data_IF_642895793457
#
_entry.id   IF_642895793457
#
_cell.length_a   1.000
_cell.length_b   1.000
_cell.length_c   1.000
_cell.angle_alpha   90.00
_cell.angle_beta   90.00
_cell.angle_gamma   90.00
#
_symmetry.space_group_name_H-M   'P 1'
#
loop_
_entity.id
_entity.type
_entity.pdbx_description
1 polymer ?
#
# COMPACT_ATOMS: atom_id res chain seq x y z
N UNK A 1 -2.28 15.86 -24.71
CA UNK A 1 -1.04 15.73 -23.64
C UNK A 1 -0.25 13.89 -24.40
N UNK A 2 0.94 14.56 -24.04
CA UNK A 2 2.26 14.11 -24.20
C UNK A 2 2.57 13.04 -23.47
N UNK A 3 2.77 11.84 -23.38
CA UNK A 3 3.33 10.83 -22.00
C UNK A 3 5.31 11.86 -21.72
N UNK A 4 5.62 12.21 -22.52
CA UNK A 4 7.22 12.63 -22.78
C UNK A 4 6.88 14.12 -21.81
N UNK A 5 6.23 15.25 -21.82
CA UNK A 5 5.73 16.15 -21.07
C UNK A 5 5.13 15.57 -19.87
N UNK A 6 4.41 14.55 -19.39
CA UNK A 6 4.38 14.20 -18.20
C UNK A 6 5.51 13.75 -17.41
N UNK A 7 6.54 12.85 -18.32
CA UNK A 7 7.75 12.62 -17.52
C UNK A 7 8.59 14.06 -16.96
N UNK A 8 8.63 15.26 -17.81
CA UNK A 8 9.10 16.39 -17.48
C UNK A 8 8.13 17.20 -16.61
N UNK A 9 7.14 16.87 -16.46
CA UNK A 9 6.16 17.25 -15.12
C UNK A 9 6.62 16.45 -13.81
N UNK A 10 6.79 15.15 -13.77
CA UNK A 10 7.24 14.43 -12.66
C UNK A 10 8.66 14.86 -11.69
N UNK A 11 9.55 15.34 -12.95
CA UNK A 11 10.81 15.18 -12.68
C UNK A 11 10.91 17.20 -12.67
N UNK A 12 10.23 17.93 -12.64
CA UNK A 12 9.73 19.30 -12.20
C UNK A 12 9.42 19.00 -10.43
N UNK A 13 7.77 18.33 -10.54
CA UNK A 13 7.71 18.29 -9.46
C UNK A 13 8.42 17.70 -8.46
N UNK A 14 9.41 16.70 -8.43
CA UNK A 14 10.55 15.94 -7.60
C UNK A 14 11.83 16.79 -7.34
N UNK A 15 12.15 17.66 -8.13
CA UNK A 15 13.26 18.23 -7.98
C UNK A 15 12.73 19.92 -7.12
N UNK A 16 11.63 20.19 -7.46
CA UNK A 16 11.04 21.58 -6.74
C UNK A 16 11.57 22.44 -7.54
N UNK A 17 11.83 22.70 -8.95
CA UNK A 17 12.62 23.82 -9.41
C UNK A 17 12.92 23.55 -11.17
N UNK A 18 12.47 24.11 -11.90
CA UNK A 18 12.72 24.11 -13.32
C UNK A 18 14.19 23.93 -13.98
N UNK A 19 14.85 24.69 -13.35
CA UNK A 19 16.25 24.86 -13.78
C UNK A 19 16.80 23.46 -13.28
N UNK A 20 16.60 22.85 -12.14
CA UNK A 20 17.21 21.61 -11.65
C UNK A 20 16.99 20.18 -12.84
N UNK A 21 15.68 20.65 -12.63
CA UNK A 21 14.76 19.93 -13.24
C UNK A 21 15.44 19.70 -15.41
N UNK A 22 15.77 20.58 -15.71
CA UNK A 22 15.87 20.85 -16.95
C UNK A 22 16.79 20.21 -17.09
N UNK A 23 18.46 20.60 -16.18
CA UNK A 23 19.75 19.92 -15.96
C UNK A 23 19.84 18.47 -15.95
N UNK A 24 18.42 17.90 -15.00
CA UNK A 24 18.33 16.39 -15.01
C UNK A 24 17.79 15.56 -16.24
N UNK A 25 17.07 16.55 -16.95
CA UNK A 25 16.75 15.98 -18.36
C UNK A 25 17.48 16.29 -19.73
N UNK A 26 18.55 16.66 -19.48
CA UNK A 26 19.51 17.32 -20.16
C UNK A 26 18.77 18.42 -21.15
N UNK A 27 17.82 18.68 -21.37
CA UNK A 27 17.29 20.29 -21.62
C UNK A 27 17.57 21.32 -20.98
N UNK A 28 17.37 22.21 -22.40
CA UNK A 28 17.31 23.80 -21.50
C UNK A 28 15.86 24.36 -20.80
N UNK A 29 16.56 24.95 -20.15
CA UNK A 29 15.32 25.70 -18.30
C UNK A 29 14.12 26.23 -19.59
N UNK A 30 14.27 27.30 -21.44
CA UNK A 30 13.29 27.57 -21.52
C UNK A 30 12.27 26.22 -22.08
N UNK A 31 13.29 25.29 -22.37
CA UNK A 31 12.26 24.56 -23.31
C UNK A 31 11.55 23.72 -22.39
N UNK A 32 12.18 23.34 -21.50
CA UNK A 32 11.36 22.70 -20.35
C UNK A 32 10.06 23.87 -19.47
N UNK A 33 10.24 25.29 -19.27
CA UNK A 33 9.08 26.07 -19.34
C UNK A 33 8.19 25.98 -19.94
N UNK A 34 8.52 26.23 -21.26
CA UNK A 34 7.29 26.14 -22.57
C UNK A 34 6.47 24.67 -22.49
N UNK A 35 7.15 23.49 -22.27
CA UNK A 35 6.42 22.61 -22.23
C UNK A 35 5.65 22.12 -21.27
N UNK A 36 5.83 22.84 -19.74
CA UNK A 36 4.92 22.84 -18.56
C UNK A 36 3.76 23.72 -19.04
N UNK A 37 4.37 24.63 -19.62
CA UNK A 37 3.17 25.42 -19.40
C UNK A 37 2.28 25.40 -20.61
N UNK A 38 2.70 24.78 -21.66
CA UNK A 38 1.93 24.43 -22.94
C UNK A 38 0.85 22.91 -22.44
N UNK A 39 1.37 22.54 -21.09
CA UNK A 39 0.53 21.38 -20.31
C UNK A 39 -0.26 22.28 -20.06
N UNK A 40 -0.12 22.90 -19.00
CA UNK A 40 -0.83 23.62 -18.13
C UNK A 40 -2.37 24.45 -19.00
N UNK A 41 -1.50 24.59 -20.00
CA UNK A 41 -2.59 25.61 -20.91
C UNK A 41 -3.97 24.63 -21.40
N UNK A 42 -3.54 23.32 -21.56
CA UNK A 42 -3.56 22.22 -22.39
C UNK A 42 -5.25 21.30 -21.31
N UNK A 43 -4.09 21.49 -19.76
CA UNK A 43 -5.47 20.91 -18.63
C UNK A 43 -6.29 21.68 -18.35
N UNK A 44 -5.70 23.21 -18.74
CA UNK A 44 -6.83 24.72 -18.24
C UNK A 44 -6.68 24.83 -16.59
N UNK A 45 -5.57 24.04 -16.20
CA UNK A 45 -5.50 24.71 -14.56
C UNK A 45 -3.83 25.05 -14.24
N UNK A 46 -3.52 25.67 -13.59
CA UNK A 46 -1.77 25.77 -13.18
C UNK A 46 -1.73 24.67 -12.18
N UNK A 47 -0.59 24.02 -12.18
CA UNK A 47 -0.16 22.69 -12.17
C UNK A 47 0.89 23.02 -10.85
N UNK A 48 1.66 24.31 -11.19
CA UNK A 48 2.53 24.85 -10.30
C UNK A 48 2.64 26.10 -9.72
N UNK A 49 2.72 26.22 -8.04
CA UNK A 49 3.21 27.99 -8.31
C UNK A 49 4.63 27.85 -7.59
N UNK A 50 4.94 28.85 -8.26
CA UNK A 50 6.38 29.50 -8.91
C UNK A 50 6.36 30.59 -8.00
N UNK A 51 7.77 30.58 -7.37
CA UNK A 51 8.38 31.27 -6.42
C UNK A 51 9.56 32.19 -6.77
N UNK A 52 10.20 32.99 -6.36
CA UNK A 52 11.63 33.29 -6.81
C UNK A 52 12.79 32.42 -6.34
N UNK A 53 12.07 31.47 -5.58
CA UNK A 53 13.30 30.40 -5.18
C UNK A 53 12.79 28.89 -5.28
N UNK A 54 11.49 28.63 -5.46
CA UNK A 54 10.96 27.20 -5.66
C UNK A 54 9.97 27.19 -6.64
N UNK A 55 9.59 26.02 -7.07
CA UNK A 55 8.37 25.25 -7.43
C UNK A 55 7.44 24.22 -6.46
N UNK A 56 6.19 24.58 -6.52
CA UNK A 56 5.55 23.49 -5.76
C UNK A 56 4.33 23.35 -6.22
N UNK A 57 3.66 22.12 -6.04
CA UNK A 57 2.38 21.69 -6.69
C UNK A 57 1.24 22.39 -6.70
N UNK A 58 0.42 22.53 -7.12
CA UNK A 58 -0.82 22.80 -6.92
C UNK A 58 -2.06 21.89 -6.80
N UNK A 59 -2.99 21.86 -6.04
CA UNK A 59 -4.26 20.69 -5.98
C UNK A 59 -4.20 19.65 -7.23
N UNK A 60 -4.28 20.66 -8.34
CA UNK A 60 -4.62 20.21 -9.82
C UNK A 60 -3.27 19.56 -10.16
N UNK A 61 -1.59 19.84 -9.61
CA UNK A 61 -0.86 19.68 -9.89
C UNK A 61 -0.40 17.82 -9.14
N UNK A 62 -0.96 18.35 -8.03
CA UNK A 62 -0.43 16.71 -7.30
C UNK A 62 -1.74 16.07 -7.80
N UNK A 63 -2.73 16.07 -8.41
CA UNK A 63 -3.37 15.04 -8.58
C UNK A 63 -3.59 14.75 -10.09
N UNK A 64 -2.09 15.91 -10.86
CA UNK A 64 -1.92 15.19 -12.32
C UNK A 64 -0.85 14.54 -11.79
N UNK A 65 0.05 14.79 -11.12
CA UNK A 65 1.35 14.07 -10.40
C UNK A 65 0.90 12.34 -10.39
N UNK A 66 -0.26 12.11 -9.60
CA UNK A 66 -0.28 11.04 -9.31
C UNK A 66 -0.91 10.18 -10.88
N UNK A 67 -1.75 10.64 -11.54
CA UNK A 67 -2.13 10.37 -13.05
C UNK A 67 -1.04 10.16 -13.52
N UNK A 68 -0.12 11.14 -13.77
CA UNK A 68 1.16 10.89 -14.26
C UNK A 68 2.31 9.73 -14.14
N UNK A 69 2.58 9.56 -13.05
CA UNK A 69 3.02 8.33 -12.51
C UNK A 69 2.19 6.98 -12.81
N UNK A 70 1.24 7.15 -12.45
CA UNK A 70 0.32 5.50 -13.05
C UNK A 70 0.51 5.70 -14.30
N UNK A 71 0.57 6.23 -15.53
CA UNK A 71 0.18 6.51 -17.09
C UNK A 71 2.12 6.03 -17.19
N UNK A 72 3.25 6.64 -16.82
CA UNK A 72 4.55 5.90 -16.79
C UNK A 72 4.66 5.21 -16.75
N UNK A 73 4.30 4.35 -15.17
CA UNK A 73 4.37 2.85 -14.87
C UNK A 73 3.74 1.63 -16.19
N UNK A 74 2.61 2.17 -16.76
CA UNK A 74 1.65 1.06 -17.98
C UNK A 74 2.42 1.69 -18.53
N UNK A 75 2.91 2.84 -19.56
CA UNK A 75 3.92 2.34 -20.54
C UNK A 75 5.41 1.74 -20.13
N UNK A 76 5.90 2.15 -19.55
CA UNK A 76 7.18 0.53 -18.86
C UNK A 76 7.13 -0.95 -19.11
N UNK A 77 5.53 -1.49 -18.64
CA UNK A 77 5.12 -2.57 -18.24
C UNK A 77 4.71 -3.04 -19.83
N UNK A 78 4.36 -1.95 -20.70
CA UNK A 78 4.12 -2.08 -22.05
C UNK A 78 5.15 -2.71 -22.97
N UNK A 79 5.95 -1.49 -22.77
CA UNK A 79 7.65 -1.84 -23.07
C UNK A 79 7.87 -3.84 -22.67
N UNK A 80 7.98 -3.55 -21.24
CA UNK A 80 8.59 -4.50 -20.87
C UNK A 80 7.82 -6.03 -21.43
N UNK A 81 6.10 -5.97 -21.61
CA UNK A 81 5.40 -7.38 -21.79
C UNK A 81 5.52 -7.69 -23.68
N UNK A 82 5.93 -6.34 -24.39
CA UNK A 82 6.07 -6.45 -26.05
C UNK A 82 8.09 -7.07 -25.95
N UNK A 83 8.80 -7.08 -25.06
CA UNK A 83 10.39 -7.24 -25.31
C UNK A 83 10.48 -8.73 -25.01
N UNK A 84 11.52 -8.90 -26.55
CA UNK A 84 11.88 -10.20 -26.72
C UNK A 84 13.18 -10.51 -25.71
N UNK A 85 13.47 -9.64 -24.61
CA UNK A 85 14.58 -9.82 -23.44
C UNK A 85 14.56 -10.97 -23.02
N UNK A 86 15.82 -11.91 -22.07
CA UNK A 86 15.37 -12.66 -20.83
C UNK A 86 14.49 -12.11 -19.98
N UNK A 87 13.66 -12.69 -19.25
CA UNK A 87 13.03 -12.37 -18.38
C UNK A 87 13.61 -11.19 -17.33
N UNK A 88 13.34 -9.82 -17.52
CA UNK A 88 13.88 -8.72 -16.64
C UNK A 88 12.33 -8.14 -16.42
N UNK A 89 12.71 -6.68 -16.10
CA UNK A 89 11.56 -5.63 -16.04
C UNK A 89 11.28 -6.10 -14.59
N UNK A 90 10.24 -5.27 -14.13
CA UNK A 90 9.89 -5.13 -12.48
C UNK A 90 8.03 -6.05 -12.58
N UNK A 91 8.49 -6.62 -11.34
CA UNK A 91 6.95 -7.33 -11.19
C UNK A 91 6.19 -6.72 -9.80
N UNK A 92 5.15 -6.17 -9.99
CA UNK A 92 4.62 -5.37 -8.85
C UNK A 92 3.75 -6.18 -8.25
N UNK A 93 3.62 -6.64 -7.14
CA UNK A 93 3.24 -7.30 -5.72
C UNK A 93 2.23 -6.53 -4.98
N UNK A 94 0.89 -6.48 -5.52
CA UNK A 94 0.12 -6.11 -3.38
C UNK A 94 -0.03 -6.91 -2.94
N UNK A 95 0.32 -7.06 -1.75
CA UNK A 95 0.27 -7.67 -0.53
C UNK A 95 -0.79 -6.69 0.98
N UNK A 96 -1.64 -7.82 1.22
CA UNK A 96 -2.33 -7.62 2.40
C UNK A 96 -1.31 -8.16 3.92
N UNK A 97 -1.07 -7.82 4.52
CA UNK A 97 -0.38 -8.29 5.73
C UNK A 97 -1.24 -9.40 6.09
N UNK A 98 -0.30 -10.44 6.30
CA UNK A 98 -0.76 -11.51 6.26
C UNK A 98 0.59 -12.85 6.32
N UNK A 99 0.68 -14.20 6.81
CA UNK A 99 1.32 -15.13 6.62
C UNK A 99 1.76 -15.19 5.22
N UNK A 100 0.73 -15.07 4.46
CA UNK A 100 1.42 -15.52 2.58
C UNK A 100 2.84 -14.54 2.77
N UNK A 101 2.87 -13.22 3.27
CA UNK A 101 4.50 -12.37 2.85
C UNK A 101 5.36 -12.79 3.19
N UNK A 102 5.37 -14.15 4.05
CA UNK A 102 6.57 -14.82 4.00
C UNK A 102 6.79 -15.84 2.92
N UNK A 103 5.96 -16.83 1.95
CA UNK A 103 6.77 -17.40 1.50
C UNK A 103 6.31 -16.82 0.04
N UNK A 104 5.75 -15.43 0.12
CA UNK A 104 6.42 -14.38 -0.97
C UNK A 104 7.23 -13.84 -1.34
N UNK A 105 8.22 -13.73 0.25
CA UNK A 105 9.55 -13.63 0.37
C UNK A 105 10.58 -14.45 0.05
N UNK A 106 10.23 -15.57 -0.16
CA UNK A 106 10.64 -16.75 -0.23
C UNK A 106 10.89 -16.85 -1.63
N UNK A 107 10.17 -16.62 -2.17
CA UNK A 107 9.62 -17.13 -4.04
C UNK A 107 10.45 -16.00 -4.04
N UNK A 108 10.06 -14.84 -4.25
CA UNK A 108 11.41 -13.19 -4.74
C UNK A 108 12.70 -14.03 -4.42
N UNK A 109 12.64 -14.51 -3.33
CA UNK A 109 14.53 -15.00 -3.26
C UNK A 109 15.16 -16.02 -4.29
N UNK A 110 13.95 -16.90 -4.47
CA UNK A 110 14.26 -18.41 -5.25
C UNK A 110 14.37 -17.70 -6.04
N UNK A 111 13.44 -16.54 -6.99
CA UNK A 111 13.15 -16.06 -8.28
C UNK A 111 14.35 -15.19 -9.45
N UNK A 112 14.89 -14.56 -7.95
CA UNK A 112 15.91 -13.64 -8.33
C UNK A 112 17.01 -14.61 -8.64
N UNK A 113 17.41 -15.74 -7.40
CA UNK A 113 18.80 -15.82 -7.75
C UNK A 113 18.31 -16.50 -9.47
N UNK A 114 17.27 -17.36 -9.78
CA UNK A 114 17.38 -17.71 -11.14
C UNK A 114 17.24 -16.54 -12.12
N UNK A 115 16.56 -15.35 -12.36
CA UNK A 115 16.88 -14.25 -12.99
C UNK A 115 17.01 -12.97 -12.11
N UNK A 116 18.45 -12.93 -12.39
CA UNK A 116 18.60 -11.99 -11.23
C UNK A 116 18.41 -10.26 -11.38
N UNK A 117 18.16 -10.04 -13.08
CA UNK A 117 17.39 -8.85 -13.52
C UNK A 117 16.35 -8.29 -13.76
N UNK A 118 15.15 -9.39 -12.84
CA UNK A 118 13.83 -9.72 -12.34
C UNK A 118 14.06 -8.50 -10.81
N UNK A 119 13.29 -7.42 -11.19
CA UNK A 119 13.14 -6.52 -9.78
C UNK A 119 11.78 -6.88 -9.44
N UNK A 120 11.13 -6.51 -8.22
CA UNK A 120 10.09 -6.39 -7.37
C UNK A 120 9.59 -5.44 -6.52
N UNK A 121 8.56 -4.76 -7.25
CA UNK A 121 7.92 -3.40 -6.08
C UNK A 121 6.37 -4.60 -5.13
N UNK A 122 6.74 -3.80 -4.03
CA UNK A 122 6.08 -4.41 -2.77
C UNK A 122 5.46 -3.50 -2.53
N UNK A 123 3.75 -3.22 -3.03
CA UNK A 123 2.70 -2.45 -2.69
C UNK A 123 1.94 -2.83 -1.19
N UNK A 124 1.97 -2.88 -0.15
CA UNK A 124 1.01 -3.21 1.04
C UNK A 124 0.33 -2.21 1.31
N UNK A 125 -1.00 -2.85 1.67
CA UNK A 125 -2.16 -2.21 1.66
C UNK A 125 -3.63 -3.62 2.00
N UNK A 126 -4.83 -2.60 2.12
CA UNK A 126 -5.77 -3.30 2.23
C UNK A 126 -6.45 -4.15 0.74
N UNK A 127 -7.38 -4.83 0.76
CA UNK A 127 -7.64 -5.65 -0.03
C UNK A 127 -7.97 -4.65 -0.91
N UNK A 128 -8.69 -3.93 -0.63
CA UNK A 128 -9.65 -3.17 -2.05
C UNK A 128 -8.58 -2.07 -2.85
N UNK A 129 -7.83 -1.67 -1.96
CA UNK A 129 -6.51 -1.24 -2.40
C UNK A 129 -5.85 -1.54 -3.31
N UNK A 130 -5.28 -2.68 -2.97
CA UNK A 130 -4.34 -3.81 -4.10
C UNK A 130 -5.37 -4.23 -4.97
N UNK A 131 -6.74 -4.62 -4.94
CA UNK A 131 -8.01 -4.84 -6.22
C UNK A 131 -7.73 -3.51 -7.42
N UNK A 132 -7.98 -2.64 -6.62
CA UNK A 132 -8.04 -1.17 -7.07
C UNK A 132 -6.79 -1.01 -8.51
N UNK A 133 -5.40 -0.95 -7.56
CA UNK A 133 -3.93 -1.03 -8.31
C UNK A 133 -3.79 -2.18 -9.47
N UNK A 134 -4.79 -3.27 -9.18
CA UNK A 134 -5.18 -4.76 -10.17
C UNK A 134 -5.58 -4.03 -11.24
N UNK A 135 -7.11 -3.85 -11.19
CA UNK A 135 -7.44 -3.36 -11.92
C UNK A 135 -7.01 -1.74 -12.91
N UNK A 136 -6.20 -1.25 -12.85
CA UNK A 136 -5.01 -0.09 -13.10
C UNK A 136 -3.85 -0.66 -14.13
N UNK A 137 -3.83 -2.03 -13.86
CA UNK A 137 -2.59 -2.60 -14.43
C UNK A 137 -0.88 -1.99 -13.29
N UNK A 138 -1.41 -1.73 -12.34
CA UNK A 138 -0.11 -0.89 -11.55
C UNK A 138 0.32 -2.47 -10.62
N UNK A 139 -0.60 -3.47 -10.53
CA UNK A 139 0.10 -4.43 -9.60
C UNK A 139 -0.46 -5.25 -10.26
N UNK A 140 0.70 -6.30 -10.81
CA UNK A 140 0.53 -7.89 -11.58
C UNK A 140 -0.03 -8.98 -10.73
N UNK A 141 0.34 -9.19 -9.39
CA UNK A 141 -0.37 -10.25 -8.57
C UNK A 141 -0.84 -9.73 -7.19
N UNK A 142 -1.85 -10.13 -6.57
CA UNK A 142 -2.30 -9.45 -5.43
C UNK A 142 -2.79 -10.68 -4.78
N UNK A 143 -2.03 -10.72 -3.02
CA UNK A 143 -1.72 -11.85 -2.00
C UNK A 143 -2.87 -11.02 -1.26
N UNK A 144 -4.17 -11.37 -0.91
CA UNK A 144 -4.93 -11.07 -0.45
C UNK A 144 -5.76 -11.96 0.82
N UNK A 145 -6.46 -11.12 2.16
CA UNK A 145 -7.04 -12.13 2.79
C UNK A 145 -8.45 -12.05 2.78
N UNK A 146 -8.65 -13.23 2.87
CA UNK A 146 -10.52 -13.34 2.54
C UNK A 146 -11.19 -12.46 3.81
N UNK A 147 -12.33 -12.30 3.62
CA UNK A 147 -13.27 -12.06 2.17
C UNK A 147 -13.04 -10.81 1.52
N UNK A 148 -13.14 -10.99 0.45
CA UNK A 148 -12.91 -10.63 -1.14
C UNK A 148 -13.76 -11.01 -2.22
N UNK A 149 -14.14 -9.77 -3.19
CA UNK A 149 -14.85 -10.13 -4.46
C UNK A 149 -13.74 -10.47 -5.46
N UNK A 150 -13.25 -11.48 -5.74
CA UNK A 150 -12.52 -12.34 -6.66
C UNK A 150 -13.12 -12.40 -8.33
N UNK A 151 -14.52 -12.33 -8.73
CA UNK A 151 -14.68 -13.10 -9.41
C UNK A 151 -14.59 -12.95 -11.07
N UNK A 152 -13.98 -11.60 -11.11
CA UNK A 152 -13.57 -10.74 -12.38
C UNK A 152 -11.66 -11.44 -12.57
N UNK A 153 -11.28 -11.82 -11.63
CA UNK A 153 -9.82 -12.52 -11.66
C UNK A 153 -9.53 -14.01 -11.73
N UNK A 154 -8.67 -14.52 -12.21
CA UNK A 154 -7.87 -15.75 -12.10
C UNK A 154 -7.33 -15.59 -10.42
N UNK A 155 -7.55 -16.19 -9.70
CA UNK A 155 -7.12 -16.75 -8.47
C UNK A 155 -6.93 -17.92 -8.06
N UNK A 156 -6.23 -18.43 -7.44
CA UNK A 156 -5.49 -19.46 -6.27
C UNK A 156 -5.65 -19.00 -4.94
N UNK A 157 -6.24 -20.39 -4.26
CA UNK A 157 -6.56 -20.03 -2.76
C UNK A 157 -5.34 -20.91 -2.02
N UNK A 158 -4.79 -19.90 -1.27
CA UNK A 158 -3.79 -20.47 -0.15
C UNK A 158 -4.29 -21.57 0.79
N UNK A 159 -3.43 -22.82 0.74
CA UNK A 159 -4.20 -23.37 2.43
C UNK A 159 -3.54 -23.03 3.64
N UNK A 160 -3.02 -21.48 3.69
CA UNK A 160 -2.61 -21.24 5.44
C UNK A 160 -3.89 -20.55 5.42
N UNK A 161 -4.56 -21.09 6.98
CA UNK A 161 -5.54 -20.27 7.58
C UNK A 161 -5.20 -19.08 8.25
N UNK A 162 -5.77 -17.96 8.42
CA UNK A 162 -5.31 -16.97 9.69
C UNK A 162 -6.21 -17.30 10.80
N UNK A 163 -5.36 -16.93 12.03
CA UNK A 163 -6.25 -16.71 13.07
C UNK A 163 -6.27 -15.58 13.47
N UNK A 164 -7.10 -15.41 14.57
CA UNK A 164 -7.67 -14.12 14.78
C UNK A 164 -6.86 -13.85 16.47
N UNK A 165 -6.06 -12.88 16.45
CA UNK A 165 -5.45 -12.66 17.94
C UNK A 165 -5.74 -11.14 18.43
N UNK A 166 -4.96 -10.77 19.72
CA UNK A 166 -4.91 -9.33 20.20
C UNK A 166 -3.78 -8.93 20.49
N UNK A 167 -3.03 -8.42 19.58
CA UNK A 167 -1.97 -7.25 20.09
C UNK A 167 -1.60 -6.58 21.09
N UNK A 168 -1.17 -6.75 22.18
CA UNK A 168 -1.36 -6.19 23.43
C UNK A 168 0.13 -5.89 23.93
N UNK A 169 0.21 -5.08 25.02
CA UNK A 169 1.61 -5.42 25.65
C UNK A 169 1.91 -5.80 26.82
N UNK A 170 3.46 -5.90 26.74
CA UNK A 170 3.68 -7.61 27.87
C UNK A 170 3.36 -7.46 29.12
N UNK A 171 3.26 -5.61 29.48
CA UNK A 171 2.68 -5.98 30.83
C UNK A 171 1.07 -5.95 31.55
N UNK A 172 0.46 -6.14 30.32
CA UNK A 172 -1.21 -5.65 30.29
C UNK A 172 -1.53 -7.37 30.94
N UNK A 173 -2.74 -7.03 31.81
CA UNK A 173 -3.94 -8.62 31.55
C UNK A 173 -4.00 -9.15 31.04
N UNK A 174 -3.97 -8.88 29.95
CA UNK A 174 -4.58 -9.98 28.73
C UNK A 174 -2.89 -10.57 28.39
N UNK A 175 -2.09 -9.82 28.50
CA UNK A 175 -0.67 -10.78 28.07
C UNK A 175 -0.68 -12.00 29.28
N UNK A 176 -1.28 -11.90 30.38
CA UNK A 176 -1.36 -13.10 31.38
C UNK A 176 -2.15 -14.29 31.14
N UNK A 177 -2.87 -14.27 30.15
CA UNK A 177 -3.87 -15.36 29.57
C UNK A 177 -3.24 -15.64 28.60
N UNK A 178 -3.53 -17.26 28.37
CA UNK A 178 -2.85 -17.76 27.40
C UNK A 178 -3.38 -17.67 26.22
N UNK A 179 -4.62 -18.04 26.74
CA UNK A 179 -6.00 -17.45 25.61
C UNK A 179 -7.13 -16.70 26.29
N UNK A 180 -7.26 -15.95 25.41
CA UNK A 180 -8.33 -14.49 25.75
C UNK A 180 -9.49 -14.43 25.06
N UNK A 181 -10.62 -14.30 26.23
CA UNK A 181 -12.11 -14.86 25.54
C UNK A 181 -12.49 -13.62 25.16
N UNK A 182 -13.65 -13.43 24.54
CA UNK A 182 -14.82 -12.58 23.54
C UNK A 182 -14.71 -11.46 25.25
N UNK A 183 -15.54 -11.74 26.27
CA UNK A 183 -15.93 -11.83 27.47
C UNK A 183 -14.61 -10.64 27.88
N UNK A 184 -13.62 -11.41 27.86
CA UNK A 184 -12.31 -10.45 28.69
C UNK A 184 -11.82 -9.31 27.67
N UNK A 185 -12.89 -8.74 26.38
CA UNK A 185 -11.97 -7.95 25.61
C UNK A 185 -13.05 -6.66 26.01
N UNK A 186 -14.36 -6.79 26.28
CA UNK A 186 -15.64 -5.71 26.42
C UNK A 186 -15.04 -4.78 27.36
N UNK A 187 -13.97 -4.90 28.05
CA UNK A 187 -13.59 -3.41 29.25
C UNK A 187 -12.37 -3.45 28.58
N UNK A 188 -11.63 -3.61 27.34
CA UNK A 188 -10.62 -3.23 26.65
C UNK A 188 -10.77 -2.32 25.40
N UNK A 189 -9.78 -0.86 25.87
CA UNK A 189 -10.22 0.08 24.71
C UNK A 189 -9.30 -0.89 23.49
N UNK A 190 -10.41 -0.94 22.42
CA UNK A 190 -9.80 -1.87 21.59
C UNK A 190 -9.95 -1.05 19.85
N UNK A 191 -8.66 -1.62 19.14
CA UNK A 191 -8.85 -0.79 17.99
C UNK A 191 -8.76 -2.08 16.63
N UNK A 192 -9.49 -2.16 15.69
CA UNK A 192 -9.87 -2.86 14.97
C UNK A 192 -9.76 -2.49 13.79
N UNK A 193 -9.61 -3.59 12.33
CA UNK A 193 -9.42 -3.35 10.75
C UNK A 193 -10.70 -1.74 10.61
N UNK A 194 -10.21 -0.93 9.73
CA UNK A 194 -11.10 0.21 9.14
C UNK A 194 -11.83 -0.99 8.00
N UNK A 195 -11.25 -2.10 7.59
CA UNK A 195 -12.02 -2.79 6.60
C UNK A 195 -13.39 -3.43 7.25
N UNK A 196 -14.40 -3.51 6.31
CA UNK A 196 -15.33 -3.48 6.92
C UNK A 196 -15.74 -5.05 6.92
N UNK A 197 -15.87 -5.39 5.74
CA UNK A 197 -15.60 -6.99 6.00
C UNK A 197 -15.05 -8.03 6.86
N UNK A 198 -13.85 -7.42 6.73
CA UNK A 198 -13.06 -8.19 7.97
C UNK A 198 -13.50 -7.84 9.57
N UNK A 199 -14.22 -6.66 9.69
CA UNK A 199 -14.91 -6.74 10.83
C UNK A 199 -15.71 -7.20 11.05
N UNK A 200 -16.75 -7.68 9.85
CA UNK A 200 -17.92 -8.31 9.89
C UNK A 200 -17.48 -9.60 10.15
N UNK A 201 -16.19 -10.37 9.74
CA UNK A 201 -15.89 -11.59 9.59
C UNK A 201 -15.52 -12.06 11.06
N UNK A 202 -14.77 -11.01 11.52
CA UNK A 202 -14.66 -11.20 13.50
C UNK A 202 -16.29 -11.39 13.92
N UNK A 203 -16.64 -10.20 13.92
CA UNK A 203 -18.21 -10.41 14.52
C UNK A 203 -19.20 -11.75 14.42
N UNK A 204 -18.63 -12.25 13.09
CA UNK A 204 -19.29 -13.62 12.74
C UNK A 204 -18.75 -14.55 13.46
N UNK A 205 -17.62 -14.75 14.03
CA UNK A 205 -16.96 -15.36 14.87
C UNK A 205 -17.08 -15.70 16.10
N UNK A 206 -16.70 -13.88 16.20
CA UNK A 206 -17.16 -13.62 18.09
C UNK A 206 -18.01 -13.98 18.54
N UNK A 207 -19.46 -13.15 17.59
CA UNK A 207 -20.63 -13.39 18.25
C UNK A 207 -21.22 -12.10 18.39
N UNK A 208 -22.18 -12.44 19.30
CA UNK A 208 -22.83 -11.29 19.90
C UNK A 208 -22.02 -9.65 20.59
N UNK A 209 -21.08 -10.67 21.56
CA UNK A 209 -20.17 -10.20 22.22
C UNK A 209 -19.51 -8.93 21.55
N UNK A 210 -19.32 -9.23 20.34
CA UNK A 210 -18.81 -8.07 19.35
C UNK A 210 -19.49 -7.18 19.80
N UNK A 211 -20.63 -6.40 20.02
CA UNK A 211 -21.44 -5.66 19.37
C UNK A 211 -21.19 -4.35 20.92
N UNK A 212 -20.54 -5.19 21.80
CA UNK A 212 -20.72 -5.02 23.52
C UNK A 212 -18.73 -4.29 23.38
N UNK A 213 -17.80 -3.83 22.38
CA UNK A 213 -16.36 -4.20 22.39
C UNK A 213 -16.44 -2.49 22.58
N UNK A 214 -16.06 -1.65 23.00
CA UNK A 214 -15.34 -0.41 23.34
C UNK A 214 -13.81 -0.17 22.30
N UNK A 215 -14.73 -0.13 21.14
CA UNK A 215 -13.93 0.40 19.60
C UNK A 215 -13.07 1.81 19.49
N UNK A 216 -12.22 2.22 20.06
CA UNK A 216 -11.42 3.80 20.50
C UNK A 216 -11.21 4.23 18.77
N UNK A 217 -10.54 2.96 18.38
CA UNK A 217 -9.92 3.45 16.76
C UNK A 217 -10.11 2.59 15.91
N UNK A 218 -9.82 2.76 14.36
CA UNK A 218 -9.79 1.87 13.60
C UNK A 218 -8.14 1.80 12.87
N UNK A 219 -7.29 1.12 12.52
CA UNK A 219 -6.09 0.55 11.17
C UNK A 219 -6.45 0.49 10.02
N UNK A 220 -5.79 0.40 9.17
CA UNK A 220 -5.78 -0.29 7.63
C UNK A 220 -4.45 -0.96 7.23
N UNK A 221 -2.96 -0.75 7.76
CA UNK A 221 -2.13 -1.47 8.02
C UNK A 221 -1.86 -1.11 9.64
N UNK A 222 -1.31 -2.31 10.33
CA UNK A 222 -1.01 -2.60 11.79
C UNK A 222 0.10 -1.93 12.21
N UNK A 223 1.19 -1.18 11.35
CA UNK A 223 2.12 -0.55 11.55
C UNK A 223 2.27 0.55 12.78
N UNK A 224 0.84 2.03 12.95
CA UNK A 224 0.50 2.88 13.77
C UNK A 224 -0.48 2.23 14.70
N UNK A 225 -1.32 1.41 13.92
CA UNK A 225 -2.27 0.68 15.17
C UNK A 225 -1.16 -0.02 16.57
N UNK A 226 0.29 -1.09 16.51
CA UNK A 226 1.04 -1.21 17.00
C UNK A 226 1.70 -0.28 17.79
N UNK A 227 2.09 0.56 17.33
CA UNK A 227 2.74 2.12 18.31
C UNK A 227 2.00 2.78 19.30
N UNK A 228 0.39 2.18 19.05
CA UNK A 228 -0.44 2.80 19.78
C UNK A 228 -0.62 2.17 21.42
N UNK A 229 -0.58 0.88 20.64
CA UNK A 229 -0.30 -0.71 21.68
C UNK A 229 0.72 -0.17 22.89
N UNK A 230 2.06 -0.32 22.23
CA UNK A 230 3.29 0.63 22.58
C UNK A 230 2.63 1.46 23.91
N UNK A 231 2.24 2.74 23.68
CA UNK A 231 1.80 3.80 24.23
C UNK A 231 0.66 3.59 25.01
N UNK A 232 -0.34 2.26 25.44
CA UNK A 232 -0.83 2.03 26.63
C UNK A 232 -2.00 2.49 25.95
N UNK A 233 -2.38 3.38 24.54
CA UNK A 233 -3.65 3.40 23.73
C UNK A 233 -4.87 2.15 23.60
N UNK A 234 -4.50 1.53 23.91
CA UNK A 234 -5.83 0.16 23.78
C UNK A 234 -5.11 -0.88 23.21
N UNK A 235 -5.90 -2.26 22.86
CA UNK A 235 -5.14 -3.61 22.25
C UNK A 235 -5.69 -3.49 20.96
N UNK A 236 -4.76 -4.11 20.07
CA UNK A 236 -5.41 -4.49 18.14
C UNK A 236 -6.20 -5.57 18.14
N UNK A 237 -7.21 -5.70 17.58
CA UNK A 237 -8.40 -7.39 17.66
C UNK A 237 -7.14 -7.44 15.76
N UNK A 238 -6.90 -8.31 15.78
CA UNK A 238 -5.75 -8.51 14.36
C UNK A 238 -5.75 -9.76 14.29
N UNK A 239 -5.51 -10.33 12.93
CA UNK A 239 -4.76 -11.48 12.48
C UNK A 239 -3.12 -11.96 12.87
N UNK A 240 -3.21 -13.23 12.99
CA UNK A 240 -1.82 -13.69 13.24
C UNK A 240 -0.75 -13.18 12.15
N UNK A 241 -1.24 -13.62 11.47
CA UNK A 241 0.01 -12.69 10.08
C UNK A 241 0.25 -11.60 10.17
N UNK A 242 -0.95 -10.97 10.29
CA UNK A 242 -0.43 -9.10 10.22
C UNK A 242 0.76 -8.78 11.92
N UNK A 243 0.31 -9.48 12.72
CA UNK A 243 1.38 -9.14 14.09
C UNK A 243 2.92 -9.41 13.37
N UNK A 244 3.01 -10.88 13.22
CA UNK A 244 4.22 -11.48 13.16
C UNK A 244 5.69 -10.42 12.95
N UNK A 245 5.55 -9.24 12.67
CA UNK A 245 6.41 -8.48 12.39
C UNK A 245 6.34 -7.19 13.69
N UNK A 246 5.66 -7.28 14.51
CA UNK A 246 5.58 -6.31 15.95
C UNK A 246 6.02 -6.81 17.01
N UNK A 247 7.15 -5.85 18.35
CA UNK A 247 7.42 -6.63 18.76
C UNK A 247 7.13 -6.85 20.46
N UNK A 248 5.11 -6.22 20.14
CA UNK A 248 4.54 -6.32 21.17
C UNK A 248 4.05 -8.11 21.10
N UNK A 249 3.77 -8.54 22.62
CA UNK A 249 3.36 -9.47 22.41
C UNK A 249 1.95 -10.40 21.69
N UNK A 250 2.33 -11.43 20.53
CA UNK A 250 0.43 -11.80 20.54
C UNK A 250 -0.13 -13.01 21.29
N UNK A 251 -1.24 -12.34 21.60
CA UNK A 251 -2.20 -13.42 22.22
C UNK A 251 -3.07 -14.14 21.74
N UNK A 252 -3.43 -15.17 21.24
CA UNK A 252 -4.02 -15.96 20.48
C UNK A 252 -4.93 -16.76 21.11
#
# INVERSE_FOLDING_TARGET
MELRVLKYFTVVASEGGITKAAERLFITQPTLSRQIAELEEEVGSPLLVRTNRSVSLTAAGELLLRRAEEMIALEEKIIDELGTSPPGGTVSLGLAESYSANAVADVISMFRSKYPDVKFDLFTATADLVLERIDKGLVDIGFLLEPVDVEKYDFVRLEQAERIGILTRADSHLASLGMVTADELVAEPLIVPVRRELRQNFRNIIGTVYDRFNIVATFNVINNASLRVLRGGGSVLVIEGAAQYQHAPLLR
#
